data_IF_267360046566
#
_entry.id   IF_267360046566
#
_cell.length_a   1.000
_cell.length_b   1.000
_cell.length_c   1.000
_cell.angle_alpha   90.00
_cell.angle_beta   90.00
_cell.angle_gamma   90.00
#
_symmetry.space_group_name_H-M   'P 1'
#
loop_
_entity.id
_entity.type
_entity.pdbx_description
1 polymer ?
#
# COMPACT_ATOMS: atom_id res chain seq x y z
N UNK A 1 9.41 -25.52 -11.22
CA UNK A 1 8.59 -23.71 -11.30
C UNK A 1 10.23 -22.94 -11.68
N UNK A 2 9.60 -21.65 -12.61
CA UNK A 2 11.04 -20.98 -13.21
C UNK A 2 10.83 -19.87 -11.83
N UNK A 3 11.94 -20.28 -11.36
CA UNK A 3 11.99 -19.24 -10.02
C UNK A 3 12.14 -17.44 -10.75
N UNK A 4 12.92 -17.77 -11.78
CA UNK A 4 13.09 -16.21 -12.52
C UNK A 4 12.04 -15.50 -12.40
N UNK A 5 11.00 -15.95 -13.55
CA UNK A 5 9.44 -15.77 -13.92
C UNK A 5 8.90 -15.31 -12.79
N UNK A 6 8.45 -16.22 -11.81
CA UNK A 6 7.77 -16.13 -10.76
C UNK A 6 8.30 -14.79 -9.58
N UNK A 7 9.86 -14.84 -9.59
CA UNK A 7 10.34 -13.35 -8.47
C UNK A 7 9.89 -12.29 -9.52
N UNK A 8 9.92 -12.09 -10.73
CA UNK A 8 9.74 -11.18 -11.84
C UNK A 8 8.12 -10.54 -11.52
N UNK A 9 7.10 -11.92 -12.13
CA UNK A 9 5.45 -11.79 -11.39
C UNK A 9 5.49 -10.77 -9.87
N UNK A 10 6.02 -11.64 -8.86
CA UNK A 10 5.67 -10.80 -7.55
C UNK A 10 5.95 -9.89 -7.74
N UNK A 11 7.71 -9.13 -7.34
CA UNK A 11 8.04 -8.13 -8.20
C UNK A 11 6.93 -6.91 -8.69
N UNK A 12 6.37 -7.36 -10.11
CA UNK A 12 5.44 -6.55 -11.14
C UNK A 12 3.99 -6.31 -10.42
N UNK A 13 3.95 -7.44 -9.41
CA UNK A 13 2.49 -7.05 -8.76
C UNK A 13 2.64 -6.21 -7.78
N UNK A 14 3.68 -6.52 -6.54
CA UNK A 14 4.41 -5.64 -5.40
C UNK A 14 4.59 -4.20 -5.93
N UNK A 15 5.08 -3.88 -7.26
CA UNK A 15 5.51 -2.48 -7.88
C UNK A 15 3.64 -1.45 -7.94
N UNK A 16 3.09 -2.43 -8.69
CA UNK A 16 1.95 -1.93 -9.32
C UNK A 16 0.70 -1.38 -7.38
N UNK A 17 0.73 -2.31 -6.82
CA UNK A 17 0.12 -2.19 -5.57
C UNK A 17 1.11 -1.25 -5.18
N UNK A 18 2.43 -0.59 -5.19
CA UNK A 18 2.96 0.44 -4.01
C UNK A 18 2.51 1.52 -4.95
N UNK A 19 2.30 1.45 -6.18
CA UNK A 19 2.13 3.23 -7.12
C UNK A 19 0.73 3.46 -6.95
N UNK A 20 -0.07 2.37 -6.67
CA UNK A 20 -1.57 2.30 -6.74
C UNK A 20 -1.91 3.08 -5.15
N UNK A 21 -1.05 2.44 -4.42
CA UNK A 21 -2.06 2.79 -3.19
C UNK A 21 -1.11 4.04 -2.54
N UNK A 22 -0.21 5.08 -3.67
CA UNK A 22 0.49 5.74 -3.10
C UNK A 22 -0.23 6.89 -3.96
N UNK A 23 -0.89 6.90 -4.65
CA UNK A 23 -1.47 7.94 -5.81
C UNK A 23 -2.96 7.88 -4.95
N UNK A 24 -3.40 6.78 -4.21
CA UNK A 24 -5.19 6.84 -3.35
C UNK A 24 -4.41 7.42 -2.13
N UNK A 25 -3.58 7.37 -1.80
CA UNK A 25 -3.33 7.71 -0.44
C UNK A 25 -2.77 9.90 -0.76
N UNK A 26 -1.98 9.96 -1.50
CA UNK A 26 -2.00 11.26 -1.70
C UNK A 26 -3.26 12.29 -2.45
N UNK A 27 -3.99 11.11 -2.66
CA UNK A 27 -5.29 11.95 -3.36
C UNK A 27 -6.17 12.37 -1.88
N UNK A 28 -6.56 10.99 -1.22
CA UNK A 28 -7.32 11.40 -0.15
C UNK A 28 -6.63 12.06 1.38
N UNK A 29 -5.26 12.44 1.31
CA UNK A 29 -4.48 13.31 2.15
C UNK A 29 -4.66 15.00 1.88
N UNK A 30 -4.82 14.98 0.30
CA UNK A 30 -5.19 16.17 0.00
C UNK A 30 -6.56 17.04 0.06
N UNK A 31 -7.58 15.86 -0.03
CA UNK A 31 -8.85 16.13 0.15
C UNK A 31 -8.80 16.66 1.26
N UNK A 32 -8.85 15.93 2.31
CA UNK A 32 -8.57 15.96 3.68
C UNK A 32 -8.06 17.27 4.57
N UNK A 33 -6.56 17.31 3.70
CA UNK A 33 -6.21 19.08 4.31
C UNK A 33 -6.95 20.02 3.76
N UNK A 34 -7.61 19.52 2.15
CA UNK A 34 -8.55 21.03 1.70
C UNK A 34 -10.07 21.35 2.88
N UNK A 35 -10.13 19.92 3.37
CA UNK A 35 -11.50 20.47 4.85
C UNK A 35 -10.98 20.61 5.79
N UNK A 36 -9.52 21.14 5.95
CA UNK A 36 -9.36 21.49 7.63
C UNK A 36 -9.08 20.25 8.54
N UNK A 37 -9.23 19.48 7.94
CA UNK A 37 -9.24 17.85 9.18
C UNK A 37 -8.47 16.86 9.12
N UNK A 38 -6.81 17.26 8.85
CA UNK A 38 -5.94 16.25 8.51
C UNK A 38 -4.84 16.55 9.89
N UNK A 39 -5.04 15.91 10.96
CA UNK A 39 -3.82 15.22 11.99
C UNK A 39 -2.98 14.35 11.33
N UNK A 40 -1.33 14.61 11.32
CA UNK A 40 -0.18 14.06 11.29
C UNK A 40 0.13 14.17 12.53
N UNK A 41 0.72 12.51 12.66
CA UNK A 41 0.79 11.37 11.88
C UNK A 41 -0.28 10.55 11.11
N UNK A 42 -0.84 9.73 10.67
CA UNK A 42 -1.37 8.90 9.94
C UNK A 42 -1.19 8.03 10.15
N UNK A 43 -1.93 6.98 10.88
CA UNK A 43 -1.98 5.48 11.59
C UNK A 43 -2.16 4.53 9.59
N UNK A 44 -1.23 3.79 9.05
CA UNK A 44 -1.28 3.13 8.18
C UNK A 44 -1.67 1.75 8.36
N UNK A 45 -2.34 0.90 7.41
CA UNK A 45 -2.61 -0.92 7.80
C UNK A 45 -2.70 -1.10 6.14
N UNK A 46 -2.07 -2.12 5.67
CA UNK A 46 -2.34 -2.50 4.52
C UNK A 46 -2.40 -4.60 4.95
N UNK A 47 -3.09 -4.59 4.24
CA UNK A 47 -3.21 -6.40 4.28
C UNK A 47 -3.45 -7.00 2.99
N UNK A 48 -2.22 -8.00 3.03
CA UNK A 48 -2.30 -8.49 1.67
C UNK A 48 -2.37 -10.07 1.68
N UNK A 49 -3.58 -10.54 0.64
CA UNK A 49 -3.97 -12.09 1.04
C UNK A 49 -3.91 -12.53 -0.71
N UNK A 50 -3.20 -13.62 -0.20
CA UNK A 50 -2.94 -14.55 -1.84
C UNK A 50 -3.55 -15.99 -1.82
N UNK A 51 -4.88 -16.16 -2.29
CA UNK A 51 -5.64 -16.91 -2.20
C UNK A 51 -4.86 -18.19 -3.05
N UNK A 52 -5.28 -19.46 -2.50
CA UNK A 52 -4.87 -20.71 -3.17
C UNK A 52 -3.60 -20.89 -2.48
N UNK A 53 -2.81 -20.09 -1.43
CA UNK A 53 -1.29 -20.43 -0.69
C UNK A 53 -1.63 -19.99 0.41
N UNK A 54 -3.02 -19.54 0.83
CA UNK A 54 -3.55 -19.17 2.58
C UNK A 54 -2.71 -18.16 3.15
N UNK A 55 -2.26 -17.27 1.75
CA UNK A 55 -1.07 -16.27 3.01
C UNK A 55 -1.69 -15.14 3.43
N UNK A 56 -2.06 -14.49 4.63
CA UNK A 56 -2.52 -13.17 4.97
C UNK A 56 -1.32 -12.72 5.73
N UNK A 57 -1.09 -11.56 5.47
CA UNK A 57 0.03 -10.08 5.85
C UNK A 57 -0.26 -9.11 5.81
N UNK A 58 -0.38 -8.91 7.13
CA UNK A 58 -0.74 -6.94 7.94
C UNK A 58 0.73 -6.98 7.65
N UNK A 59 0.80 -5.35 6.87
CA UNK A 59 1.86 -4.26 7.43
C UNK A 59 1.44 -3.58 7.90
N UNK A 60 1.59 -2.93 9.20
CA UNK A 60 1.43 -1.55 9.79
C UNK A 60 2.36 -0.56 9.60
N UNK A 61 2.30 0.61 9.80
CA UNK A 61 2.76 1.98 9.43
C UNK A 61 2.41 3.39 9.76
N UNK A 62 2.69 4.24 10.01
CA UNK A 62 2.74 5.58 9.81
C UNK A 62 3.34 6.69 8.86
N UNK A 63 2.26 7.13 8.57
CA UNK A 63 2.85 7.99 7.33
C UNK A 63 3.13 9.99 7.46
N UNK A 64 3.98 10.40 7.54
CA UNK A 64 3.98 11.92 7.87
C UNK A 64 3.27 12.91 7.24
N UNK A 65 2.54 13.62 7.56
CA UNK A 65 2.14 14.46 6.93
C UNK A 65 2.75 15.68 7.16
N UNK A 66 4.30 16.28 6.77
CA UNK A 66 4.85 17.56 7.01
C UNK A 66 4.88 18.24 6.20
#
# INVERSE_FOLDING_TARGET
MNEDAFNMSVRKFLKTVGVTSQREIEAAVRQASEKGGLDSPLKAKMVLTVDGVDLTVEINGTIDVA
#
